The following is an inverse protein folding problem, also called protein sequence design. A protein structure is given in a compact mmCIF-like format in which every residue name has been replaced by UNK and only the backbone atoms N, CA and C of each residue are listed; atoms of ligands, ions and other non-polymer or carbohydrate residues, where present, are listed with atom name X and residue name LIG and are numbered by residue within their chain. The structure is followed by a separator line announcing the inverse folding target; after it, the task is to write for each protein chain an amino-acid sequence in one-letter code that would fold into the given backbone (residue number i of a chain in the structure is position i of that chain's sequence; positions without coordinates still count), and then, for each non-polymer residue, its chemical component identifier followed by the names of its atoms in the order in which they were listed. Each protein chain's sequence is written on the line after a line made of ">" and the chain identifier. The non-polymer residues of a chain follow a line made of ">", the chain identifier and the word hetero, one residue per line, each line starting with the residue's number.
data_IF_302187850516
#
_entry.id   IF_302187850516
#
_cell.length_a   1.000
_cell.length_b   1.000
_cell.length_c   1.000
_cell.angle_alpha   90.00
_cell.angle_beta   90.00
_cell.angle_gamma   90.00
#
_symmetry.space_group_name_H-M   'P 1'
#
loop_
_entity.id
_entity.type
_entity.pdbx_description
1 polymer ?
#
# COMPACT_ATOMS: atom_id res chain seq x y z
N UNK A 1 -21.37 -9.39 9.63
CA UNK A 1 -20.97 -8.16 10.43
C UNK A 1 -21.83 -6.76 10.22
N UNK A 2 -22.06 -6.34 11.00
CA UNK A 2 -23.21 -5.07 10.97
C UNK A 2 -22.09 -4.04 9.70
N UNK A 3 -22.66 -3.16 8.55
CA UNK A 3 -21.99 -2.75 7.70
C UNK A 3 -21.28 -1.43 8.78
N UNK A 4 -21.81 -0.95 10.11
CA UNK A 4 -20.81 0.14 10.91
C UNK A 4 -19.91 -0.18 11.47
N UNK A 5 -19.62 -1.86 11.34
CA UNK A 5 -18.29 -2.35 11.64
C UNK A 5 -17.33 -2.24 10.77
N UNK A 6 -18.34 -2.76 9.54
CA UNK A 6 -17.55 -2.72 8.01
C UNK A 6 -16.51 -2.52 7.91
N UNK A 7 -17.35 -0.45 8.14
CA UNK A 7 -16.53 0.57 7.62
C UNK A 7 -15.46 0.89 8.51
N UNK A 8 -16.17 0.49 10.04
CA UNK A 8 -14.69 1.59 10.93
C UNK A 8 -13.57 0.18 10.51
N UNK A 9 -13.52 -0.83 10.45
CA UNK A 9 -12.30 -1.92 10.18
C UNK A 9 -11.68 -1.33 9.07
N UNK A 10 -12.63 -1.13 7.78
CA UNK A 10 -11.84 -0.76 6.31
C UNK A 10 -11.18 0.53 6.76
N UNK A 11 -11.60 1.55 7.48
CA UNK A 11 -10.77 3.18 7.57
C UNK A 11 -9.46 2.64 8.67
N UNK A 12 -9.98 1.87 9.78
CA UNK A 12 -8.82 1.50 10.29
C UNK A 12 -7.60 0.60 9.81
N UNK A 13 -8.28 0.03 8.66
CA UNK A 13 -7.10 -0.58 7.65
C UNK A 13 -6.25 0.57 6.79
N UNK A 14 -7.32 1.13 6.00
CA UNK A 14 -6.94 1.90 5.17
C UNK A 14 -5.66 3.11 6.02
N UNK A 15 -6.32 3.35 7.08
CA UNK A 15 -5.25 4.63 7.34
C UNK A 15 -3.95 3.82 8.07
N UNK A 16 -3.82 2.82 8.75
CA UNK A 16 -2.72 2.38 9.15
C UNK A 16 -1.54 1.41 7.64
N UNK A 17 -2.25 1.56 6.50
CA UNK A 17 -1.66 1.25 5.46
C UNK A 17 -1.41 2.89 4.41
N UNK A 18 -2.10 3.42 4.91
CA UNK A 18 -1.85 5.03 4.61
C UNK A 18 -0.60 5.80 5.28
N UNK A 19 -0.22 5.30 6.96
CA UNK A 19 0.62 5.71 7.79
C UNK A 19 1.97 4.64 7.26
N UNK A 20 2.12 3.56 6.79
CA UNK A 20 2.92 2.28 6.70
C UNK A 20 3.47 2.85 4.70
N UNK A 21 3.01 3.22 4.34
CA UNK A 21 3.09 3.96 2.77
C UNK A 21 3.49 4.93 2.55
N UNK A 22 2.76 5.88 3.40
CA UNK A 22 2.97 7.29 3.46
C UNK A 22 4.71 7.54 4.04
N UNK A 23 5.13 6.75 4.86
CA UNK A 23 5.97 6.70 6.04
C UNK A 23 7.24 6.49 5.22
N UNK A 24 7.09 5.04 4.26
CA UNK A 24 8.41 4.87 3.69
C UNK A 24 8.46 5.83 1.96
N UNK A 25 7.19 6.21 1.96
CA UNK A 25 7.15 7.09 0.49
C UNK A 25 7.67 8.43 0.80
N UNK A 26 7.81 8.98 1.91
CA UNK A 26 8.55 9.82 2.94
C UNK A 26 9.45 9.88 2.67
N UNK A 27 9.94 8.88 3.43
CA UNK A 27 11.89 8.18 3.53
C UNK A 27 12.77 8.39 2.21
N UNK A 28 11.89 7.60 1.04
CA UNK A 28 12.15 7.57 0.00
C UNK A 28 12.57 8.91 -1.04
N UNK A 29 11.56 9.92 -0.74
CA UNK A 29 11.88 11.33 -1.08
C UNK A 29 13.07 12.00 -0.22
N UNK A 30 13.08 11.85 0.92
CA UNK A 30 13.76 12.59 1.57
C UNK A 30 15.55 11.40 2.06
N UNK A 31 15.39 10.74 0.98
CA UNK A 31 16.86 10.04 1.23
C UNK A 31 17.44 9.56 2.48
N UNK A 32 16.10 9.06 3.30
CA UNK A 32 16.42 8.47 4.39
C UNK A 32 17.27 7.20 4.91
N UNK A 33 18.16 6.82 5.56
CA UNK A 33 19.11 5.78 5.59
C UNK A 33 18.26 4.30 5.64
N UNK A 34 17.28 4.26 6.39
CA UNK A 34 16.58 3.05 6.93
C UNK A 34 15.46 2.94 5.62
N UNK A 35 15.00 3.73 4.45
CA UNK A 35 15.25 2.91 3.46
C UNK A 35 15.14 2.58 2.41
N UNK A 36 16.53 3.47 2.46
CA UNK A 36 17.58 3.66 1.10
C UNK A 36 18.43 2.55 1.22
N UNK A 37 19.25 2.50 2.18
CA UNK A 37 20.19 1.46 2.25
C UNK A 37 19.71 -0.12 2.03
N UNK A 38 18.63 -0.29 2.84
CA UNK A 38 17.85 -1.51 2.45
C UNK A 38 17.98 -1.55 0.44
N UNK A 39 17.10 -0.91 0.40
CA UNK A 39 16.92 -0.71 -1.27
C UNK A 39 18.29 -0.93 -2.10
N UNK A 40 18.99 0.09 -1.93
CA UNK A 40 20.30 0.02 -2.40
C UNK A 40 20.69 -1.69 -2.26
N UNK A 41 20.36 -2.12 -1.24
CA UNK A 41 20.93 -3.36 -0.92
C UNK A 41 20.51 -4.49 -1.47
N UNK A 42 19.11 -4.14 -1.74
CA UNK A 42 18.71 -5.06 -2.84
C UNK A 42 18.89 -4.81 -4.08
N UNK A 43 19.56 -4.02 -4.84
CA UNK A 43 20.13 -3.91 -5.77
C UNK A 43 18.98 -3.25 -6.79
N UNK A 44 18.28 -2.27 -6.40
CA UNK A 44 17.63 -1.49 -6.90
C UNK A 44 18.34 -0.39 -7.34
N UNK A 45 18.08 0.78 -8.64
CA UNK A 45 18.80 1.78 -8.33
C UNK A 45 18.32 3.10 -7.97
N UNK A 46 18.86 4.07 -7.93
CA UNK A 46 18.75 5.13 -6.97
C UNK A 46 17.39 6.20 -7.09
N UNK A 47 17.11 6.39 -9.02
CA UNK A 47 15.80 6.87 -9.57
C UNK A 47 14.69 6.31 -9.39
N UNK A 48 14.68 4.70 -9.40
CA UNK A 48 13.61 3.97 -8.70
C UNK A 48 12.89 4.07 -7.54
N UNK A 49 13.82 4.63 -6.40
CA UNK A 49 13.17 4.67 -4.96
C UNK A 49 12.99 5.84 -4.97
N UNK A 50 13.04 7.26 -5.81
CA UNK A 50 12.24 8.46 -5.83
C UNK A 50 10.50 8.06 -6.32
N UNK A 51 10.87 7.35 -7.80
CA UNK A 51 9.50 7.27 -8.15
C UNK A 51 8.53 6.35 -7.50
N UNK A 52 9.22 5.47 -6.95
CA UNK A 52 8.46 4.81 -5.78
C UNK A 52 7.86 5.47 -5.05
N UNK A 53 8.34 6.13 -4.36
CA UNK A 53 8.28 7.10 -3.07
C UNK A 53 6.97 8.53 -3.87
N UNK A 54 6.84 8.91 -5.08
CA UNK A 54 5.86 9.87 -5.76
C UNK A 54 4.74 8.92 -5.48
N UNK A 55 4.64 7.62 -6.24
CA UNK A 55 3.51 6.77 -6.00
C UNK A 55 3.13 5.98 -5.16
N UNK A 56 4.21 6.12 -4.38
CA UNK A 56 3.38 5.65 -2.52
C UNK A 56 2.76 6.98 -1.93
N UNK A 57 2.82 7.95 -1.75
CA UNK A 57 2.03 9.03 -1.86
C UNK A 57 1.24 9.69 -2.14
N UNK A 58 1.09 9.56 -3.59
CA UNK A 58 0.00 9.51 -4.83
C UNK A 58 -1.07 8.56 -4.11
N UNK A 59 -0.90 7.49 -3.84
CA UNK A 59 -1.88 6.58 -3.65
C UNK A 59 -1.97 6.72 -2.54
N UNK A 60 -1.48 6.58 -1.44
CA UNK A 60 -1.76 7.58 0.24
C UNK A 60 -2.82 8.41 -0.06
N UNK A 61 -2.76 9.23 -0.64
CA UNK A 61 -3.85 10.70 -1.01
C UNK A 61 -5.24 10.20 -1.62
N UNK A 62 -4.92 9.06 -2.47
CA UNK A 62 -6.23 8.58 -3.22
C UNK A 62 -7.11 7.45 -2.11
N UNK A 63 -6.08 7.05 -1.41
CA UNK A 63 -6.66 6.01 -0.93
C UNK A 63 -7.65 6.72 0.44
N UNK A 64 -7.37 7.36 1.32
CA UNK A 64 -7.77 8.34 2.19
C UNK A 64 -8.89 9.21 2.08
N UNK A 65 -9.15 9.55 0.43
CA UNK A 65 -9.96 10.28 0.33
C UNK A 65 -11.27 9.50 0.29
N UNK A 66 -12.57 9.85 1.12
CA UNK A 66 -13.56 9.38 1.40
C UNK A 66 -14.67 9.27 0.58
N UNK A 67 -14.87 8.16 -0.05
CA UNK A 67 -16.29 8.41 -0.98
C UNK A 67 -15.95 8.61 -2.39
N UNK A 68 -14.67 9.16 -2.91
CA UNK A 68 -14.07 9.14 -3.93
C UNK A 68 -13.45 8.70 -4.87
N UNK A 69 -13.11 8.78 -6.35
CA UNK A 69 -11.71 8.07 -6.81
C UNK A 69 -12.40 6.19 -6.55
N UNK A 70 -13.16 6.14 -6.32
CA UNK A 70 -13.60 4.87 -6.04
C UNK A 70 -12.58 3.71 -7.13
N UNK A 71 -12.58 4.22 -8.41
CA UNK A 71 -12.14 3.66 -9.49
C UNK A 71 -10.21 3.46 -9.38
N UNK A 72 -9.95 4.59 -8.90
CA UNK A 72 -8.42 4.82 -8.49
C UNK A 72 -8.72 4.32 -7.29
N UNK A 73 -9.20 3.71 -6.61
CA UNK A 73 -8.51 2.61 -5.45
C UNK A 73 -8.16 1.92 -5.74
N UNK A 74 -8.98 1.05 -6.70
CA UNK A 74 -8.56 -0.14 -7.10
C UNK A 74 -7.37 0.25 -7.83
N UNK A 75 -7.01 0.68 -8.54
CA UNK A 75 -5.20 0.75 -9.01
C UNK A 75 -4.47 1.17 -7.69
N UNK A 76 -4.88 1.85 -6.45
CA UNK A 76 -3.88 1.81 -5.44
C UNK A 76 -3.92 0.58 -4.68
N UNK A 77 -4.81 -0.26 -4.91
CA UNK A 77 -5.21 -1.73 -4.06
C UNK A 77 -4.01 -2.34 -4.41
N UNK A 78 -3.83 -2.31 -6.11
CA UNK A 78 -3.38 -3.01 -7.19
C UNK A 78 -1.76 -2.74 -7.11
N UNK A 79 -1.46 -1.60 -6.78
CA UNK A 79 0.23 -0.76 -7.01
C UNK A 79 0.60 -1.47 -5.78
N UNK A 80 0.30 -0.96 -4.43
CA UNK A 80 0.15 -1.83 -2.79
C UNK A 80 0.46 -3.15 -2.94
N UNK A 81 -0.38 -4.19 -3.43
CA UNK A 81 -0.18 -5.43 -3.61
C UNK A 81 0.82 -5.80 -4.49
N UNK A 82 1.78 -4.95 -5.68
CA UNK A 82 2.62 -5.49 -6.42
C UNK A 82 4.08 -5.19 -5.66
N UNK A 83 3.64 -3.81 -5.01
CA UNK A 83 4.82 -3.48 -4.42
C UNK A 83 5.38 -4.30 -2.94
N UNK A 84 4.66 -4.63 -2.61
CA UNK A 84 4.66 -5.89 -1.02
C UNK A 84 5.12 -7.28 -1.74
N UNK A 85 4.55 -7.45 -2.92
CA UNK A 85 5.03 -8.83 -3.12
C UNK A 85 6.74 -8.83 -4.08
N UNK A 86 6.73 -8.01 -4.48
CA UNK A 86 8.24 -7.39 -4.73
C UNK A 86 9.01 -7.20 -3.72
N UNK A 87 8.88 -6.35 -3.09
CA UNK A 87 9.42 -6.18 -1.61
C UNK A 87 9.59 -7.78 -0.92
N UNK A 88 8.65 -8.44 -0.70
CA UNK A 88 9.10 -9.45 -0.20
C UNK A 88 9.40 -10.87 -0.85
N UNK A 89 9.70 -10.68 -2.06
CA UNK A 89 10.69 -11.72 -3.24
C UNK A 89 12.11 -11.04 -2.89
N UNK A 90 12.09 -10.04 -3.23
CA UNK A 90 13.35 -9.09 -3.14
C UNK A 90 14.29 -9.19 -1.60
N UNK A 91 13.54 -9.15 -0.94
CA UNK A 91 14.01 -9.41 0.55
C UNK A 91 14.35 -10.68 1.30
N UNK A 92 13.45 -11.58 0.71
CA UNK A 92 14.21 -12.75 0.88
C UNK A 92 15.60 -13.65 -0.06
N UNK A 93 15.26 -12.85 -1.25
CA UNK A 93 16.35 -13.37 -2.12
C UNK A 93 17.47 -12.57 -1.52
N UNK A 94 17.56 -11.83 -1.00
CA UNK A 94 19.42 -11.17 -0.21
C UNK A 94 19.27 -11.07 0.87
N UNK A 95 18.33 -10.95 1.81
CA UNK A 95 17.99 -10.49 2.82
C UNK A 95 17.90 -11.83 3.83
N UNK A 96 17.50 -12.83 3.56
CA UNK A 96 17.01 -13.39 4.24
C UNK A 96 15.23 -13.77 4.86
N UNK A 97 14.41 -14.84 5.21
CA UNK A 97 13.17 -14.60 5.34
C UNK A 97 12.98 -13.91 7.07
N UNK A 98 13.85 -13.83 7.45
CA UNK A 98 13.76 -12.52 8.91
C UNK A 98 13.55 -11.51 8.49
N UNK A 99 13.73 -10.83 7.37
CA UNK A 99 13.45 -9.68 6.69
C UNK A 99 12.39 -9.29 5.99
N UNK A 100 11.39 -10.70 5.90
CA UNK A 100 9.84 -10.45 5.03
C UNK A 100 9.00 -10.13 6.29
N UNK A 101 8.95 -10.65 7.29
CA UNK A 101 8.16 -10.32 8.27
C UNK A 101 7.13 -8.93 8.22
N UNK A 102 8.18 -8.16 7.78
CA UNK A 102 6.94 -6.81 7.34
C UNK A 102 6.08 -7.00 6.52
N UNK A 103 6.71 -7.22 5.02
CA UNK A 103 6.17 -7.73 4.08
C UNK A 103 4.85 -8.34 4.13
N UNK A 104 4.89 -9.82 4.86
CA UNK A 104 3.83 -10.81 5.42
C UNK A 104 2.55 -9.67 6.33
N UNK A 105 3.09 -9.19 7.05
CA UNK A 105 1.94 -7.92 7.89
C UNK A 105 1.37 -7.12 7.06
N UNK A 106 1.86 -6.37 6.02
CA UNK A 106 1.73 -5.50 5.32
C UNK A 106 0.67 -6.39 4.29
N UNK A 107 0.80 -7.41 3.51
CA UNK A 107 -0.41 -8.24 2.76
C UNK A 107 -1.68 -8.72 3.60
N UNK A 108 -1.18 -9.06 4.71
CA UNK A 108 -2.51 -9.08 5.37
C UNK A 108 -3.53 -8.30 5.56
N UNK A 109 -2.98 -7.17 6.05
CA UNK A 109 -3.57 -5.79 6.22
C UNK A 109 -3.93 -5.13 5.15
N UNK A 110 -3.48 -5.42 3.99
CA UNK A 110 -3.78 -5.01 2.35
C UNK A 110 -4.67 -5.73 2.23
N UNK A 111 -4.98 -6.82 2.22
CA UNK A 111 -6.16 -7.97 1.96
C UNK A 111 -7.03 -7.89 2.68
N UNK A 112 -6.85 -7.98 3.80
CA UNK A 112 -8.36 -7.57 4.64
C UNK A 112 -9.31 -6.13 4.45
N UNK A 113 -8.32 -5.05 4.33
CA UNK A 113 -8.67 -3.71 3.89
C UNK A 113 -9.54 -3.77 2.36
N UNK A 114 -8.80 -4.96 1.35
CA UNK A 114 -9.13 -4.38 0.05
C UNK A 114 -11.00 -5.17 0.48
N UNK A 115 -10.63 -6.50 0.56
CA UNK A 115 -12.28 -7.03 1.07
C UNK A 115 -12.87 -6.43 1.91
N UNK A 116 -12.83 -5.52 2.72
CA UNK A 116 -13.88 -4.50 3.38
C UNK A 116 -14.50 -3.35 2.25
N UNK A 117 -13.23 -2.82 1.70
CA UNK A 117 -13.37 -1.97 0.60
C UNK A 117 -14.73 -2.85 -0.75
N UNK A 118 -14.42 -3.78 -0.63
CA UNK A 118 -15.36 -4.28 -2.03
C UNK A 118 -16.80 -4.60 -1.16
N UNK A 119 -16.92 -4.68 -0.32
CA UNK A 119 -17.92 -5.00 0.90
C UNK A 119 -19.01 -3.82 0.34
N UNK A 120 -17.83 -2.59 0.97
CA UNK A 120 -18.54 -1.26 1.32
C UNK A 120 -19.00 -0.50 0.12
N UNK A 121 -18.52 -0.76 -0.78
CA UNK A 121 -18.17 -0.26 -2.58
C UNK A 121 -18.70 -1.05 -3.60
N UNK A 122 -19.89 -2.05 -3.80
CA UNK A 122 -19.81 -2.71 -4.79
C UNK A 122 -19.94 -2.15 -6.51
N UNK A 123 -19.27 -3.21 -7.28
CA UNK A 123 -19.03 -2.58 -8.38
C UNK A 123 -19.99 -1.94 -9.43
N UNK A 124 -21.36 -1.49 -8.96
CA UNK A 124 -22.18 -0.57 -9.07
C UNK A 124 -22.36 0.64 -8.97
N UNK A 125 -21.81 0.91 -7.70
CA UNK A 125 -21.19 2.14 -6.49
C UNK A 125 -19.77 2.89 -7.53
N UNK A 126 -18.85 1.78 -8.01
CA UNK A 126 -17.44 1.86 -8.49
C UNK A 126 -18.04 2.57 -10.09
N UNK A 127 -18.47 1.92 -10.45
CA UNK A 127 -18.76 2.17 -12.27
C UNK A 127 -20.18 2.98 -12.38
N UNK A 128 -20.97 3.41 -11.48
CA UNK A 128 -22.10 4.19 -11.65
C UNK A 128 -22.13 5.62 -12.60
N UNK A 129 -22.50 5.41 -13.74
CA UNK A 129 -23.17 6.24 -14.83
C UNK A 129 -22.54 6.73 -15.45
N UNK A 130 -21.47 6.36 -16.74
CA UNK A 130 -21.74 7.13 -17.59
C UNK A 130 -22.73 7.60 -17.78
#
# INVERSE_FOLDING_TARGET
>A
MKTKTSKIIYWSGAIFMSLWFGASGFFELTKNPVVWDITLQLGYPSHFIYILGIFKLAGVIVLLLPNRLLRLKEWVFAGMFFDIIFAFFSKIAVLGFASTIDAIVAFTVLSMTYLLFRKIYPQELIFEKI
#
